data_IF_240303053214
#
_entry.id   IF_240303053214
#
_cell.length_a   1.000
_cell.length_b   1.000
_cell.length_c   1.000
_cell.angle_alpha   90.00
_cell.angle_beta   90.00
_cell.angle_gamma   90.00
#
_symmetry.space_group_name_H-M   'P 1'
#
loop_
_entity.id
_entity.type
_entity.pdbx_description
1 polymer ?
#
# COMPACT_ATOMS: atom_id res chain seq x y z
N UNK A 1 67.04 15.38 24.35
CA UNK A 1 65.75 16.03 23.19
C UNK A 1 66.15 17.37 22.53
N UNK A 2 66.81 18.03 22.17
CA UNK A 2 67.45 19.38 22.16
C UNK A 2 65.47 20.27 22.27
N UNK A 3 66.21 21.54 23.10
CA UNK A 3 64.81 22.40 23.50
C UNK A 3 64.43 23.71 21.35
N UNK A 4 63.83 23.04 21.02
CA UNK A 4 63.10 22.91 19.74
C UNK A 4 63.17 25.28 20.09
N UNK A 5 64.11 25.95 19.51
CA UNK A 5 64.56 27.12 19.36
C UNK A 5 62.90 27.96 18.93
N UNK A 6 61.97 28.74 19.38
CA UNK A 6 61.17 29.81 18.76
C UNK A 6 61.96 31.24 18.37
N UNK A 7 61.85 31.54 17.58
CA UNK A 7 62.16 33.21 16.50
C UNK A 7 60.91 33.60 16.45
N UNK A 8 61.12 35.08 16.02
CA UNK A 8 60.16 35.96 15.60
C UNK A 8 60.22 35.71 14.48
N UNK A 9 59.17 36.08 13.80
CA UNK A 9 58.51 36.05 12.49
C UNK A 9 58.13 34.71 12.18
N UNK A 10 58.40 33.64 12.41
CA UNK A 10 57.95 32.07 12.54
C UNK A 10 56.22 31.98 12.57
N UNK A 11 55.74 31.37 11.46
CA UNK A 11 54.16 30.77 11.50
C UNK A 11 54.39 29.16 12.02
N UNK A 12 53.58 28.83 12.54
CA UNK A 12 53.09 27.74 12.84
C UNK A 12 51.51 27.53 13.14
N UNK A 13 51.36 26.69 11.90
CA UNK A 13 49.35 26.97 11.26
C UNK A 13 49.24 28.21 11.11
N UNK A 14 48.13 28.74 11.96
CA UNK A 14 47.62 30.24 11.36
C UNK A 14 47.95 30.92 12.73
N UNK A 15 49.00 31.16 13.34
CA UNK A 15 50.11 31.81 14.11
C UNK A 15 50.95 32.26 13.48
N UNK A 16 51.71 33.56 13.98
CA UNK A 16 53.04 33.97 13.51
C UNK A 16 53.07 34.86 15.18
N UNK A 17 54.65 34.46 14.87
CA UNK A 17 55.50 34.74 16.32
C UNK A 17 55.92 36.11 16.01
N UNK A 18 55.25 36.94 17.14
CA UNK A 18 55.84 38.48 16.95
C UNK A 18 56.80 38.97 18.37
N UNK A 19 56.50 38.08 19.18
CA UNK A 19 58.05 38.30 20.83
C UNK A 19 57.63 37.49 21.65
N UNK A 20 58.79 37.64 22.28
CA UNK A 20 58.66 36.72 23.60
C UNK A 20 58.01 37.95 24.70
N UNK A 21 56.83 36.59 25.40
CA UNK A 21 56.05 37.35 26.87
C UNK A 21 56.27 36.49 27.47
N UNK A 22 56.30 37.16 28.84
CA UNK A 22 56.04 36.58 30.03
C UNK A 22 54.84 36.52 30.72
N UNK A 23 54.96 35.33 30.85
CA UNK A 23 53.61 35.40 31.98
C UNK A 23 54.37 34.42 33.27
N UNK A 24 53.28 34.78 34.38
CA UNK A 24 53.62 34.62 36.20
C UNK A 24 54.30 32.84 35.62
N UNK A 25 55.27 32.48 36.08
CA UNK A 25 55.90 31.47 36.00
C UNK A 25 57.02 31.38 35.16
N UNK A 26 57.75 29.66 35.48
CA UNK A 26 58.97 29.21 34.51
C UNK A 26 59.04 28.84 33.52
N UNK A 27 57.72 29.58 32.79
CA UNK A 27 57.38 28.77 30.43
C UNK A 27 57.67 29.97 30.28
N UNK A 28 58.58 29.95 29.31
CA UNK A 28 58.65 30.59 28.21
C UNK A 28 57.38 31.22 27.00
N UNK A 29 56.86 32.27 27.23
CA UNK A 29 55.55 32.68 26.23
C UNK A 29 55.54 32.83 25.21
N UNK A 30 55.20 33.39 23.85
CA UNK A 30 55.06 33.99 22.76
C UNK A 30 53.89 34.63 22.36
N UNK A 31 53.74 36.25 22.15
CA UNK A 31 52.91 37.53 21.79
C UNK A 31 52.55 36.24 20.55
N UNK A 32 51.73 35.98 19.86
CA UNK A 32 51.69 35.53 18.67
C UNK A 32 49.95 36.05 17.96
N UNK A 33 51.08 36.71 16.44
CA UNK A 33 49.28 37.15 16.07
C UNK A 33 48.69 35.83 14.79
N UNK A 34 47.76 35.85 14.89
CA UNK A 34 46.58 34.89 14.67
C UNK A 34 45.97 35.38 12.86
N UNK A 35 46.07 34.93 11.74
CA UNK A 35 45.42 35.43 10.61
C UNK A 35 44.33 35.73 10.67
N UNK A 36 43.39 35.53 11.79
CA UNK A 36 42.30 35.99 11.75
C UNK A 36 42.16 37.58 12.12
N UNK A 37 43.32 38.06 12.37
CA UNK A 37 43.57 39.43 12.94
C UNK A 37 43.92 39.34 14.34
N UNK A 38 43.47 38.74 15.76
CA UNK A 38 43.57 38.56 17.16
C UNK A 38 45.11 37.90 17.55
N UNK A 39 45.51 39.06 17.97
CA UNK A 39 47.03 39.09 19.18
C UNK A 39 46.54 37.61 20.32
N UNK A 40 47.73 36.72 20.58
CA UNK A 40 47.19 35.87 21.66
C UNK A 40 48.58 35.15 22.51
N UNK A 41 48.71 35.59 23.46
CA UNK A 41 50.09 35.38 24.69
C UNK A 41 49.73 33.62 24.35
N UNK A 42 50.72 33.16 23.98
CA UNK A 42 50.50 31.38 23.55
C UNK A 42 52.26 30.67 24.45
N UNK A 43 52.29 29.63 25.33
CA UNK A 43 53.22 29.09 26.08
C UNK A 43 54.01 28.42 24.70
N UNK A 44 55.16 28.75 24.61
CA UNK A 44 56.19 28.00 23.79
C UNK A 44 56.16 26.42 23.25
N UNK A 45 56.03 25.82 24.19
CA UNK A 45 55.75 24.33 24.15
C UNK A 45 54.84 23.89 23.38
N UNK A 46 53.30 24.48 23.39
CA UNK A 46 52.00 24.13 22.62
C UNK A 46 52.17 25.18 21.26
N UNK A 47 52.60 26.03 20.81
CA UNK A 47 53.03 26.55 19.12
C UNK A 47 53.50 25.24 18.75
N UNK A 48 52.11 24.42 17.41
CA UNK A 48 52.26 24.31 16.29
C UNK A 48 52.47 23.15 16.93
N UNK A 49 52.12 22.70 18.61
CA UNK A 49 51.69 21.15 18.28
C UNK A 49 50.06 21.19 19.38
N UNK A 50 50.00 21.44 20.17
CA UNK A 50 48.52 21.73 20.70
C UNK A 50 47.52 22.73 20.29
N UNK A 51 49.02 24.25 20.08
CA UNK A 51 47.53 25.30 19.59
C UNK A 51 48.41 25.96 18.13
N UNK A 52 47.69 25.72 17.27
CA UNK A 52 47.89 25.78 15.55
C UNK A 52 46.93 27.30 15.49
N UNK A 53 45.54 28.07 16.29
CA UNK A 53 44.92 28.68 15.91
C UNK A 53 45.13 30.10 17.25
N UNK A 54 44.44 31.05 17.51
CA UNK A 54 44.15 31.59 18.45
C UNK A 54 42.65 31.08 18.93
N UNK A 55 42.30 30.54 18.71
CA UNK A 55 40.87 29.57 18.87
C UNK A 55 40.14 29.88 17.88
N UNK A 56 40.24 30.55 17.04
CA UNK A 56 39.19 30.43 15.64
C UNK A 56 39.08 29.61 14.81
N UNK A 57 39.77 28.61 14.37
CA UNK A 57 39.63 27.54 13.84
C UNK A 57 38.89 26.73 14.19
N UNK A 58 38.94 26.40 15.37
CA UNK A 58 37.73 25.18 15.96
C UNK A 58 36.58 25.89 16.42
N UNK A 59 36.61 27.28 16.71
CA UNK A 59 35.37 28.27 16.55
C UNK A 59 34.37 28.07 15.22
N UNK A 60 34.98 28.08 14.09
CA UNK A 60 34.70 28.05 12.34
C UNK A 60 34.40 26.37 12.42
N UNK A 61 35.48 25.61 12.76
CA UNK A 61 35.14 24.16 12.45
C UNK A 61 33.75 23.37 13.27
N UNK A 62 33.78 24.20 14.37
CA UNK A 62 32.58 23.44 15.45
C UNK A 62 31.27 24.17 15.02
N UNK A 63 31.30 25.67 14.32
CA UNK A 63 29.97 26.52 13.77
C UNK A 63 29.76 25.63 12.14
N UNK A 64 30.33 25.35 11.55
CA UNK A 64 30.12 24.02 10.24
C UNK A 64 29.48 22.81 10.45
N UNK A 65 30.23 22.25 11.84
CA UNK A 65 29.58 21.04 11.95
C UNK A 65 28.35 21.20 13.16
N UNK A 66 28.09 22.22 13.48
CA UNK A 66 26.69 22.41 13.85
C UNK A 66 25.78 22.85 12.63
N UNK A 67 26.39 24.06 12.14
CA UNK A 67 25.61 23.94 10.73
C UNK A 67 25.07 22.86 9.82
N UNK A 68 25.93 22.06 9.53
CA UNK A 68 25.81 20.81 9.22
C UNK A 68 24.74 19.38 9.72
N UNK A 69 24.94 19.52 11.02
CA UNK A 69 23.87 18.89 11.70
C UNK A 69 22.80 19.30 11.90
N UNK A 70 22.38 21.09 12.02
CA UNK A 70 21.30 21.58 12.11
C UNK A 70 20.66 21.42 10.38
N UNK A 71 20.51 21.24 9.43
CA UNK A 71 21.00 21.55 7.91
C UNK A 71 20.30 19.56 7.88
N UNK A 72 20.62 18.73 9.01
CA UNK A 72 20.23 17.19 8.49
C UNK A 72 19.32 17.26 9.42
N UNK A 73 19.18 18.04 10.38
CA UNK A 73 17.66 17.97 11.58
C UNK A 73 16.55 18.35 11.61
N UNK A 74 16.50 19.39 10.51
CA UNK A 74 15.75 20.54 10.43
C UNK A 74 15.19 20.75 9.26
N UNK A 75 15.80 20.19 8.23
CA UNK A 75 15.03 20.17 6.60
C UNK A 75 13.38 20.78 6.61
N UNK A 76 13.06 20.40 7.64
CA UNK A 76 11.00 20.47 7.71
C UNK A 76 10.99 21.12 8.58
N UNK A 77 10.34 22.42 9.11
CA UNK A 77 9.64 22.73 9.55
C UNK A 77 7.92 22.20 9.75
N UNK A 78 8.00 22.05 8.75
CA UNK A 78 6.68 21.37 8.29
C UNK A 78 6.28 20.28 8.81
N UNK A 79 7.74 19.42 9.56
CA UNK A 79 7.75 18.42 10.47
C UNK A 79 6.42 18.61 11.87
N UNK A 80 6.83 19.83 11.97
CA UNK A 80 6.38 20.48 13.52
C UNK A 80 4.88 20.75 13.36
N UNK A 81 4.22 20.26 14.71
CA UNK A 81 3.24 20.79 15.00
C UNK A 81 2.38 21.72 15.06
N UNK A 82 2.73 22.38 14.97
CA UNK A 82 2.74 24.39 15.23
C UNK A 82 2.76 24.75 13.46
N UNK A 83 3.33 23.88 12.17
CA UNK A 83 3.75 24.28 11.00
C UNK A 83 2.07 24.23 10.31
N UNK A 84 1.56 24.97 9.68
CA UNK A 84 -0.03 25.16 8.73
C UNK A 84 0.16 23.81 7.82
N UNK A 85 1.49 23.47 7.56
CA UNK A 85 1.88 21.94 6.58
C UNK A 85 2.31 20.70 7.09
N UNK A 86 1.67 21.07 8.44
CA UNK A 86 1.93 19.68 9.12
C UNK A 86 1.46 18.32 8.70
N UNK A 87 0.09 18.64 8.13
CA UNK A 87 -0.67 17.60 7.75
C UNK A 87 -0.06 17.17 6.30
N UNK A 88 0.48 17.83 5.78
CA UNK A 88 1.03 17.11 4.53
C UNK A 88 2.20 16.43 4.77
N UNK A 89 3.26 16.79 5.50
CA UNK A 89 4.23 16.26 6.02
C UNK A 89 3.96 14.54 6.85
N UNK A 90 2.66 14.72 7.65
CA UNK A 90 2.42 13.56 8.05
C UNK A 90 1.46 12.56 6.75
N UNK A 91 1.10 13.50 5.77
CA UNK A 91 0.37 12.42 4.88
C UNK A 91 1.17 12.08 4.19
N UNK A 92 2.82 12.32 3.90
CA UNK A 92 3.97 12.36 3.02
C UNK A 92 4.46 10.72 4.12
N UNK A 93 4.44 10.83 5.10
CA UNK A 93 4.98 9.57 6.29
C UNK A 93 4.09 8.46 6.26
N UNK A 94 2.74 8.92 6.44
CA UNK A 94 1.90 7.85 6.22
C UNK A 94 1.95 7.17 5.06
N UNK A 95 1.89 7.92 3.48
CA UNK A 95 1.85 7.02 2.51
C UNK A 95 3.43 6.28 2.31
N UNK A 96 4.35 6.90 3.15
CA UNK A 96 5.55 5.69 3.11
C UNK A 96 5.64 4.77 4.03
N UNK A 97 4.95 4.95 5.09
CA UNK A 97 4.38 3.85 6.06
C UNK A 97 3.90 2.64 5.40
N UNK A 98 2.63 3.15 4.58
CA UNK A 98 1.93 2.22 3.84
C UNK A 98 2.63 1.20 3.00
N UNK A 99 4.01 1.98 2.27
CA UNK A 99 4.29 1.32 1.49
C UNK A 99 5.58 0.18 1.56
N UNK A 100 6.12 0.82 2.70
CA UNK A 100 7.80 0.12 3.14
C UNK A 100 7.07 -0.15 5.00
N UNK A 101 6.60 -0.57 5.63
CA UNK A 101 6.73 -0.34 6.71
C UNK A 101 5.60 -1.79 7.35
N UNK A 102 6.48 -2.95 7.32
CA UNK A 102 5.89 -4.36 6.83
C UNK A 102 4.71 -4.45 8.59
N UNK A 103 4.66 -3.59 9.80
CA UNK A 103 4.30 -3.76 10.36
C UNK A 103 3.55 -2.64 10.84
N UNK A 104 3.12 -2.42 9.63
CA UNK A 104 2.01 -1.46 9.06
C UNK A 104 0.50 -2.03 8.83
N UNK A 105 -1.02 -2.22 9.86
CA UNK A 105 -1.56 -2.55 9.73
C UNK A 105 -2.30 -3.36 8.61
N UNK A 106 -2.25 -2.13 7.45
CA UNK A 106 -3.07 -1.94 5.97
C UNK A 106 -1.36 -2.18 5.09
N UNK A 107 -0.31 -2.92 5.66
CA UNK A 107 0.81 -3.06 4.61
C UNK A 107 0.32 -3.95 3.57
N UNK A 108 -0.28 -5.36 3.68
CA UNK A 108 -0.75 -6.32 2.85
C UNK A 108 -1.78 -6.07 1.48
N UNK A 109 -2.50 -4.48 1.54
CA UNK A 109 -3.07 -4.01 1.14
C UNK A 109 -2.17 -2.79 0.21
N UNK A 110 -0.81 -2.57 0.32
CA UNK A 110 0.12 -1.54 -0.13
C UNK A 110 1.60 -2.72 -0.24
N UNK A 111 2.58 -2.10 -0.12
CA UNK A 111 3.73 -3.15 0.36
C UNK A 111 3.42 -4.25 0.27
N UNK A 112 2.69 -4.81 0.79
CA UNK A 112 2.95 -6.51 -0.04
C UNK A 112 2.01 -6.52 -1.06
N UNK A 113 1.58 -5.43 -1.97
CA UNK A 113 1.16 -5.76 -2.94
C UNK A 113 2.82 -5.07 -4.20
N UNK A 114 3.38 -4.76 -3.73
CA UNK A 114 4.54 -4.10 -4.47
C UNK A 114 4.02 -2.81 -4.92
N UNK A 115 3.51 -2.48 -4.29
CA UNK A 115 2.85 -0.57 -4.29
C UNK A 115 4.06 -0.15 -4.01
N UNK A 116 4.65 0.77 -4.45
CA UNK A 116 5.69 1.72 -4.36
C UNK A 116 5.43 3.02 -4.08
N UNK A 117 5.97 3.92 -3.52
CA UNK A 117 6.32 5.89 -3.64
C UNK A 117 7.68 6.04 -4.85
N UNK A 118 6.81 6.40 -5.89
CA UNK A 118 8.05 7.31 -6.79
C UNK A 118 9.41 8.06 -6.19
N UNK A 119 10.65 7.16 -6.97
CA UNK A 119 11.93 7.65 -6.30
C UNK A 119 12.22 9.18 -6.19
N UNK A 120 11.52 10.01 -6.66
CA UNK A 120 11.19 11.51 -6.74
C UNK A 120 10.48 11.94 -5.20
N UNK A 121 9.34 11.29 -4.72
CA UNK A 121 9.00 11.70 -3.60
C UNK A 121 9.04 10.89 -2.45
N UNK A 122 10.00 9.45 -2.83
CA UNK A 122 9.98 8.58 -1.77
C UNK A 122 11.07 9.12 -0.50
N UNK A 123 12.11 9.85 -0.91
CA UNK A 123 13.62 10.04 -0.24
C UNK A 123 13.44 11.73 -0.08
N UNK A 124 12.43 12.62 -1.15
CA UNK A 124 12.59 13.83 -0.80
C UNK A 124 11.05 14.76 -0.51
N UNK A 125 10.75 15.11 0.05
CA UNK A 125 9.82 15.71 0.67
C UNK A 125 9.28 16.62 0.45
N UNK A 126 10.49 17.36 -0.37
CA UNK A 126 9.83 18.99 -1.29
C UNK A 126 9.75 18.55 -2.95
N UNK A 127 9.83 17.80 -3.43
CA UNK A 127 9.41 16.79 -4.19
C UNK A 127 7.61 17.09 -4.49
N UNK A 128 7.94 16.87 -2.88
CA UNK A 128 6.42 15.81 -3.08
C UNK A 128 5.57 16.78 -2.49
N UNK A 129 5.71 17.74 -1.65
CA UNK A 129 4.94 19.51 -1.13
C UNK A 129 5.48 19.71 -2.66
N UNK A 130 5.67 20.38 -3.43
CA UNK A 130 5.39 20.95 -4.75
C UNK A 130 4.69 20.22 -5.69
N UNK A 131 4.99 19.24 -5.91
CA UNK A 131 3.52 18.46 -6.06
C UNK A 131 2.01 18.97 -5.74
N UNK A 132 2.29 18.57 -4.19
CA UNK A 132 1.21 18.55 -3.56
C UNK A 132 0.50 20.08 -3.85
N UNK A 133 1.03 21.14 -3.52
CA UNK A 133 1.00 22.58 -3.47
C UNK A 133 0.37 22.98 -5.23
N UNK A 134 0.95 22.40 -6.04
CA UNK A 134 0.53 22.66 -7.58
C UNK A 134 -1.06 21.44 -7.87
N UNK A 135 -1.37 20.67 -7.13
CA UNK A 135 -2.55 19.86 -7.55
C UNK A 135 -3.45 19.66 -6.53
N UNK A 136 -3.76 21.42 -5.93
CA UNK A 136 -5.05 20.63 -5.04
C UNK A 136 -5.23 20.52 -3.55
N UNK A 137 -3.98 20.90 -3.40
CA UNK A 137 -4.05 20.35 -1.87
C UNK A 137 -4.08 21.84 -1.27
N UNK A 138 -5.25 21.60 -0.15
CA UNK A 138 -5.05 23.03 0.59
C UNK A 138 -5.10 23.32 1.75
N UNK A 139 -4.61 23.98 2.07
CA UNK A 139 -3.55 24.76 3.80
C UNK A 139 -5.09 24.70 4.93
N UNK A 140 -6.30 24.76 4.04
CA UNK A 140 -6.99 25.16 5.38
C UNK A 140 -7.88 23.88 5.41
N UNK A 141 -7.76 22.94 4.83
CA UNK A 141 -8.58 21.70 4.40
C UNK A 141 -8.45 20.84 5.66
N UNK A 142 -9.25 20.56 6.17
CA UNK A 142 -9.05 19.39 7.81
C UNK A 142 -8.79 18.12 7.10
N UNK A 143 -8.38 17.32 8.08
CA UNK A 143 -7.98 15.98 7.80
C UNK A 143 -9.00 14.95 7.17
N UNK A 144 -10.08 15.08 7.58
CA UNK A 144 -11.14 14.67 6.58
C UNK A 144 -11.83 14.93 5.29
N UNK A 145 -11.61 16.05 5.00
CA UNK A 145 -12.08 17.22 4.43
C UNK A 145 -10.81 17.08 2.60
N UNK A 146 -10.10 16.54 3.03
CA UNK A 146 -8.28 16.14 2.10
C UNK A 146 -7.79 15.02 2.36
N UNK A 147 -7.68 14.26 1.58
CA UNK A 147 -6.58 13.00 1.58
C UNK A 147 -5.84 12.86 0.79
N UNK A 148 -4.89 12.23 0.32
CA UNK A 148 -4.14 11.39 -1.08
C UNK A 148 -4.95 10.26 -1.08
N UNK A 149 -5.07 10.20 -2.47
CA UNK A 149 -5.64 8.71 -3.19
C UNK A 149 -5.25 8.84 -4.17
N UNK A 150 -5.39 7.27 -4.85
CA UNK A 150 -4.51 6.74 -6.08
C UNK A 150 -5.62 6.70 -7.14
N UNK A 151 -5.73 7.38 -8.49
CA UNK A 151 -6.82 7.11 -9.42
C UNK A 151 -7.11 5.21 -10.16
N UNK A 152 -5.76 5.11 -9.77
CA UNK A 152 -5.43 3.34 -10.47
C UNK A 152 -4.86 2.91 -8.73
N UNK A 153 -6.06 2.31 -8.05
CA UNK A 153 -5.62 1.47 -7.09
C UNK A 153 -4.49 0.14 -7.12
N UNK A 154 -4.25 -0.30 -8.24
CA UNK A 154 -2.89 -0.78 -8.36
C UNK A 154 -1.78 -0.36 -9.13
N UNK A 155 -1.80 0.60 -9.18
CA UNK A 155 -0.31 1.78 -9.47
C UNK A 155 0.15 2.37 -8.31
N UNK A 156 1.62 2.69 -8.62
CA UNK A 156 2.15 3.80 -7.18
C UNK A 156 1.76 4.82 -6.85
N UNK A 157 2.32 5.36 -6.30
CA UNK A 157 2.24 6.68 -5.70
C UNK A 157 3.14 7.55 -6.52
N UNK A 158 2.38 8.32 -7.65
CA UNK A 158 3.38 9.04 -8.54
C UNK A 158 2.45 10.47 -9.28
N UNK A 159 3.21 11.10 -9.73
CA UNK A 159 2.13 12.45 -9.76
C UNK A 159 0.58 12.27 -10.92
N UNK A 160 0.87 11.16 -11.94
CA UNK A 160 -0.05 10.91 -12.31
C UNK A 160 -0.88 10.21 -11.76
N UNK A 161 -0.74 9.44 -11.09
CA UNK A 161 -1.54 8.13 -10.00
C UNK A 161 -2.42 9.19 -9.53
N UNK A 162 -1.63 10.29 -8.80
CA UNK A 162 -1.75 10.75 -7.36
C UNK A 162 -3.60 11.71 -7.18
N UNK A 163 -4.13 12.12 -6.41
CA UNK A 163 -5.29 13.12 -6.57
C UNK A 163 -5.13 12.93 -4.72
N UNK A 164 -5.78 14.87 -4.96
CA UNK A 164 -6.67 15.20 -3.53
C UNK A 164 -8.42 14.77 -3.90
N UNK A 165 -8.71 13.64 -2.53
CA UNK A 165 -9.95 13.57 -2.67
C UNK A 165 -9.99 13.96 -0.92
N UNK A 166 -11.96 14.39 -0.90
CA UNK A 166 -11.94 14.46 0.15
C UNK A 166 -12.97 13.13 0.87
N UNK A 167 -13.15 13.07 1.83
CA UNK A 167 -13.72 11.62 2.61
C UNK A 167 -15.28 11.14 2.03
N UNK A 168 -15.71 12.38 1.20
CA UNK A 168 -17.35 11.72 0.38
C UNK A 168 -16.96 11.01 -1.05
N UNK A 169 -15.84 11.71 -1.53
CA UNK A 169 -14.98 11.39 -2.70
C UNK A 169 -14.44 10.07 -2.31
N UNK A 170 -13.89 9.84 -1.32
CA UNK A 170 -13.27 8.21 -0.31
C UNK A 170 -14.27 7.10 -0.83
N UNK A 171 -15.37 7.93 0.47
CA UNK A 171 -16.36 6.82 0.58
C UNK A 171 -17.29 6.24 -0.98
N UNK A 172 -17.08 7.13 -2.38
CA UNK A 172 -18.15 6.79 -3.41
C UNK A 172 -16.78 6.01 -3.90
N UNK A 173 -15.80 5.85 -4.13
CA UNK A 173 -14.89 5.10 -4.49
C UNK A 173 -13.92 3.73 -3.79
N UNK A 174 -15.03 3.46 -2.75
CA UNK A 174 -14.87 2.21 -1.79
C UNK A 174 -15.15 0.68 -2.63
N UNK A 175 -14.21 0.14 -2.74
CA UNK A 175 -14.19 -1.20 -3.91
C UNK A 175 -15.86 -2.11 -2.92
N UNK A 176 -16.48 -1.72 -2.07
CA UNK A 176 -17.85 -2.40 -1.32
C UNK A 176 -19.03 -1.61 -1.69
N UNK A 177 -18.68 -0.39 -2.74
CA UNK A 177 -20.35 0.39 -3.16
C UNK A 177 -20.67 -0.73 -4.31
N UNK A 178 -21.82 -0.77 -3.68
CA UNK A 178 -22.91 -0.97 -5.04
C UNK A 178 -23.47 -0.83 -6.12
N UNK A 179 -22.48 -0.90 -7.43
CA UNK A 179 -22.62 -0.71 -8.50
C UNK A 179 -24.20 -1.09 -9.20
N UNK A 180 -25.14 -0.41 -9.65
CA UNK A 180 -26.14 -0.49 -10.62
C UNK A 180 -25.69 0.31 -11.87
N UNK A 181 -25.68 -1.17 -13.05
CA UNK A 181 -25.95 -0.70 -14.59
C UNK A 181 -27.36 0.01 -14.82
N UNK A 182 -27.67 0.75 -15.57
CA UNK A 182 -28.21 1.58 -16.33
C UNK A 182 -28.08 2.28 -17.72
N UNK A 183 -28.62 1.50 -18.94
CA UNK A 183 -28.70 1.93 -20.38
C UNK A 183 -26.93 2.23 -20.28
N UNK A 184 -26.60 1.13 -20.02
CA UNK A 184 -24.91 0.79 -19.83
C UNK A 184 -23.91 2.03 -19.37
N UNK A 185 -24.33 2.65 -18.02
CA UNK A 185 -23.48 3.52 -17.11
C UNK A 185 -23.88 2.81 -15.85
N UNK A 186 -22.57 2.53 -15.70
CA UNK A 186 -22.33 2.27 -14.41
C UNK A 186 -22.21 2.82 -13.34
N UNK A 187 -23.05 3.30 -12.06
CA UNK A 187 -22.87 3.92 -10.83
C UNK A 187 -23.21 3.40 -9.97
N UNK A 188 -22.54 3.76 -8.95
CA UNK A 188 -23.22 3.71 -7.32
C UNK A 188 -24.64 3.90 -6.97
N UNK A 189 -25.16 3.20 -6.20
CA UNK A 189 -26.84 4.34 -5.31
C UNK A 189 -26.52 5.46 -5.29
N UNK A 190 -25.21 5.70 -4.62
CA UNK A 190 -25.20 7.54 -3.93
C UNK A 190 -25.28 8.19 -5.05
N UNK A 191 -24.66 7.94 -6.10
CA UNK A 191 -24.35 8.68 -7.16
C UNK A 191 -25.86 8.28 -8.15
N UNK A 192 -26.46 7.65 -7.94
CA UNK A 192 -27.73 7.83 -8.66
C UNK A 192 -28.88 8.07 -7.78
N UNK A 193 -28.98 7.93 -6.83
CA UNK A 193 -29.37 8.97 -5.77
C UNK A 193 -29.67 10.20 -6.23
N UNK A 194 -28.20 11.11 -5.95
CA UNK A 194 -28.12 12.19 -6.43
C UNK A 194 -28.65 12.61 -8.13
N UNK A 195 -28.26 11.65 -8.99
CA UNK A 195 -28.52 12.09 -10.09
C UNK A 195 -30.12 12.13 -10.59
N UNK A 196 -30.70 11.15 -10.01
CA UNK A 196 -32.06 11.03 -10.23
C UNK A 196 -32.92 11.44 -8.53
N UNK A 197 -31.98 12.51 -8.03
CA UNK A 197 -33.16 13.15 -6.74
C UNK A 197 -34.17 11.93 -6.15
N UNK A 198 -33.34 10.88 -5.52
CA UNK A 198 -34.39 9.96 -4.82
C UNK A 198 -33.35 8.97 -3.69
N UNK A 199 -33.86 8.69 -2.41
CA UNK A 199 -33.00 8.08 -1.42
C UNK A 199 -32.59 7.32 -1.57
N UNK A 200 -31.48 7.30 -1.40
CA UNK A 200 -30.38 6.01 -1.28
C UNK A 200 -30.77 4.21 -0.69
N UNK A 201 -31.87 5.27 0.43
CA UNK A 201 -32.59 3.94 0.95
C UNK A 201 -33.59 3.46 0.30
N UNK A 202 -34.60 3.86 -0.78
CA UNK A 202 -35.66 3.91 -1.32
C UNK A 202 -34.73 3.18 -2.64
N UNK A 203 -33.90 3.59 -3.52
CA UNK A 203 -33.25 3.03 -4.59
C UNK A 203 -33.05 1.42 -3.82
N UNK A 204 -32.31 0.58 -2.51
CA UNK A 204 -31.75 0.01 -1.91
C UNK A 204 -32.59 -1.42 -1.66
N UNK A 205 -34.21 -0.63 -1.23
CA UNK A 205 -34.90 -1.25 -0.72
C UNK A 205 -36.07 -1.95 -2.53
N UNK A 206 -36.10 -0.68 -3.50
CA UNK A 206 -36.56 -1.01 -4.46
C UNK A 206 -35.28 -2.58 -5.30
N UNK A 207 -34.48 -1.79 -5.39
CA UNK A 207 -33.75 -2.99 -5.94
C UNK A 207 -33.32 -4.35 -5.23
N UNK A 208 -33.59 -4.49 -3.96
CA UNK A 208 -33.64 -5.93 -3.28
C UNK A 208 -34.45 -6.67 -2.74
N UNK A 209 -36.03 -5.53 -1.95
CA UNK A 209 -36.72 -5.95 -1.90
C UNK A 209 -37.79 -5.78 -3.17
N UNK A 210 -38.32 -5.05 -4.11
CA UNK A 210 -39.22 -5.44 -5.02
C UNK A 210 -38.54 -6.08 -5.86
N UNK A 211 -37.09 -5.71 -5.96
CA UNK A 211 -36.18 -6.44 -7.63
C UNK A 211 -36.31 -5.30 -8.72
N UNK A 212 -36.74 -4.43 -8.66
CA UNK A 212 -37.09 -3.46 -9.88
C UNK A 212 -35.60 -3.38 -10.13
N UNK A 213 -35.18 -3.19 -11.55
CA UNK A 213 -33.87 -3.05 -12.67
C UNK A 213 -34.40 -1.72 -13.01
N UNK A 214 -33.59 -1.17 -13.71
CA UNK A 214 -33.23 -0.23 -14.43
C UNK A 214 -34.01 1.04 -14.54
N UNK A 215 -34.52 1.99 -15.15
CA UNK A 215 -35.17 2.81 -14.99
C UNK A 215 -36.52 2.76 -13.54
N UNK A 216 -37.21 1.20 -13.59
CA UNK A 216 -38.22 1.32 -12.33
C UNK A 216 -37.32 1.73 -11.16
N UNK A 217 -36.35 1.48 -11.06
CA UNK A 217 -35.64 2.12 -9.43
C UNK A 217 -35.69 3.17 -8.84
N UNK A 218 -36.30 4.14 -9.94
CA UNK A 218 -36.76 5.54 -9.74
C UNK A 218 -38.32 5.95 -9.84
N UNK A 219 -39.02 5.50 -10.36
CA UNK A 219 -40.31 5.34 -10.84
C UNK A 219 -40.71 4.97 -9.05
N UNK A 220 -42.22 5.66 -9.16
CA UNK A 220 -43.04 5.15 -8.10
C UNK A 220 -43.72 3.89 -8.65
N UNK A 221 -43.36 3.23 -7.23
CA UNK A 221 -43.81 1.67 -6.91
C UNK A 221 -45.40 1.73 -7.44
N UNK A 222 -45.83 0.52 -8.05
CA UNK A 222 -47.30 0.03 -7.86
C UNK A 222 -47.96 -0.05 -6.39
N UNK A 223 -49.14 0.38 -6.29
CA UNK A 223 -49.73 0.47 -4.94
C UNK A 223 -49.77 -1.03 -4.32
N UNK A 224 -49.62 -1.83 -4.95
CA UNK A 224 -49.78 -3.43 -4.37
C UNK A 224 -48.68 -3.67 -3.88
N UNK A 225 -47.35 -3.19 -4.73
CA UNK A 225 -46.30 -3.63 -4.30
C UNK A 225 -45.66 -3.00 -3.21
N UNK A 226 -46.38 -2.13 -2.77
CA UNK A 226 -45.75 -1.07 -1.29
C UNK A 226 -46.54 -2.27 -0.72
N UNK A 227 -47.74 -2.70 0.02
CA UNK A 227 -48.25 -3.72 0.20
C UNK A 227 -48.14 -4.64 0.55
N UNK A 228 -47.23 -5.37 -0.35
CA UNK A 228 -47.12 -6.53 -0.87
C UNK A 228 -45.88 -7.21 0.84
N UNK A 229 -47.04 -8.29 1.18
CA UNK A 229 -46.09 -9.06 2.36
C UNK A 229 -44.89 -9.41 2.08
N UNK A 230 -44.02 -9.96 2.74
CA UNK A 230 -42.43 -10.20 2.49
C UNK A 230 -42.34 -11.45 2.07
N UNK A 231 -43.38 -12.26 1.63
CA UNK A 231 -43.74 -13.82 1.33
C UNK A 231 -43.81 -13.49 0.16
N UNK A 232 -44.08 -12.43 -0.68
CA UNK A 232 -44.05 -12.29 -2.55
C UNK A 232 -42.88 -11.30 -3.14
N UNK A 233 -42.62 -11.86 -4.15
CA UNK A 233 -41.72 -11.33 -5.03
C UNK A 233 -42.07 -11.44 -6.37
N UNK A 234 -41.50 -10.49 -7.49
CA UNK A 234 -41.75 -10.36 -8.57
C UNK A 234 -41.35 -11.51 -9.28
N UNK A 235 -42.13 -12.04 -10.06
CA UNK A 235 -41.93 -13.03 -11.21
C UNK A 235 -42.69 -13.03 -11.86
N UNK A 236 -42.17 -12.94 -13.54
CA UNK A 236 -42.51 -12.80 -14.82
C UNK A 236 -44.11 -11.54 -14.89
N UNK A 237 -43.09 -10.33 -14.36
CA UNK A 237 -44.04 -9.10 -14.06
C UNK A 237 -44.93 -9.45 -13.11
N UNK A 238 -45.74 -10.24 -12.59
CA UNK A 238 -46.52 -10.50 -11.49
C UNK A 238 -46.06 -10.90 -10.11
N UNK A 239 -46.57 -10.51 -8.98
CA UNK A 239 -46.21 -10.71 -7.47
C UNK A 239 -46.55 -12.07 -7.18
N UNK A 240 -45.58 -13.22 -7.11
CA UNK A 240 -46.29 -14.23 -6.63
C UNK A 240 -45.53 -14.62 -5.40
N UNK A 241 -46.58 -15.62 -4.43
CA UNK A 241 -45.56 -15.55 -2.93
C UNK A 241 -44.38 -16.74 -3.32
N UNK A 242 -43.33 -17.01 -2.70
CA UNK A 242 -42.40 -17.78 -2.82
C UNK A 242 -42.65 -19.00 -2.33
N UNK A 243 -43.63 -19.32 -1.41
CA UNK A 243 -43.85 -20.55 -1.45
C UNK A 243 -44.29 -20.88 -2.37
N UNK A 244 -44.98 -20.54 -2.85
CA UNK A 244 -46.10 -21.08 -4.26
C UNK A 244 -45.18 -21.13 -5.11
N UNK A 245 -43.71 -20.75 -5.62
CA UNK A 245 -42.48 -20.61 -6.42
C UNK A 245 -41.66 -21.85 -6.25
N UNK A 246 -41.65 -21.86 -4.23
CA UNK A 246 -40.85 -23.14 -3.69
C UNK A 246 -41.84 -24.26 -4.31
N UNK A 247 -42.45 -24.57 -3.97
CA UNK A 247 -43.43 -25.87 -4.05
C UNK A 247 -43.68 -26.35 -5.96
N UNK A 248 -43.57 -25.21 -6.67
CA UNK A 248 -43.62 -25.32 -8.22
C UNK A 248 -42.52 -25.84 -8.80
N UNK A 249 -41.75 -25.23 -8.13
CA UNK A 249 -40.14 -25.62 -9.26
C UNK A 249 -39.13 -26.15 -7.67
N UNK A 250 -39.45 -26.52 -6.73
CA UNK A 250 -38.99 -27.58 -5.89
C UNK A 250 -37.38 -26.88 -5.18
N UNK A 251 -37.48 -25.54 -5.23
CA UNK A 251 -36.56 -24.97 -4.78
C UNK A 251 -36.73 -24.28 -3.24
N UNK A 252 -35.64 -24.52 -3.06
CA UNK A 252 -35.71 -23.93 -1.31
C UNK A 252 -36.07 -22.57 -0.93
N UNK A 253 -36.85 -21.79 0.04
CA UNK A 253 -37.11 -20.22 0.11
C UNK A 253 -35.56 -19.86 -0.09
N UNK A 254 -35.11 -20.31 0.78
CA UNK A 254 -33.31 -19.69 1.25
C UNK A 254 -32.52 -19.35 -0.12
N UNK A 255 -32.76 -20.38 -0.60
CA UNK A 255 -31.80 -20.58 -1.90
C UNK A 255 -32.47 -19.50 -2.80
N UNK A 256 -34.05 -19.36 -2.93
CA UNK A 256 -34.55 -18.23 -3.77
C UNK A 256 -34.32 -16.98 -3.21
N UNK A 257 -34.63 -16.87 -1.79
CA UNK A 257 -34.19 -15.59 -1.97
C UNK A 257 -32.99 -14.84 -2.31
N UNK A 258 -32.29 -16.12 -1.79
CA UNK A 258 -30.55 -15.27 -2.07
C UNK A 258 -29.90 -15.30 -3.42
N UNK A 259 -30.72 -15.89 -4.42
CA UNK A 259 -31.25 -15.59 -6.19
C UNK A 259 -31.50 -14.40 -6.44
N UNK A 260 -32.47 -14.00 -5.50
CA UNK A 260 -33.32 -12.83 -5.86
C UNK A 260 -32.59 -11.50 -5.36
N UNK A 261 -32.28 -11.72 -4.07
CA UNK A 261 -31.15 -10.51 -3.43
C UNK A 261 -29.86 -10.07 -4.39
N UNK A 262 -29.01 -11.37 -4.96
CA UNK A 262 -28.10 -11.10 -5.76
C UNK A 262 -28.68 -10.66 -7.19
N UNK A 263 -30.15 -10.54 -7.49
CA UNK A 263 -30.41 -10.38 -8.61
C UNK A 263 -30.90 -11.13 -9.78
N UNK A 264 -31.07 -12.21 -9.51
CA UNK A 264 -31.32 -13.72 -10.89
C UNK A 264 -32.70 -13.12 -10.89
N UNK A 265 -33.24 -12.99 -11.67
CA UNK A 265 -34.85 -13.12 -12.29
C UNK A 265 -35.40 -14.13 -13.16
N UNK A 266 -37.27 -14.67 -12.67
CA UNK A 266 -37.41 -14.81 -13.38
C UNK A 266 -37.34 -16.48 -13.72
N UNK A 267 -36.82 -16.77 -15.31
CA UNK A 267 -36.26 -18.37 -15.23
C UNK A 267 -34.88 -18.38 -14.77
N UNK A 268 -34.10 -17.89 -14.07
CA UNK A 268 -33.08 -17.51 -13.73
C UNK A 268 -33.13 -18.43 -12.09
N UNK A 269 -34.16 -17.33 -11.19
CA UNK A 269 -34.67 -17.87 -9.81
C UNK A 269 -35.06 -19.03 -9.47
N UNK A 270 -35.11 -19.90 -10.66
CA UNK A 270 -35.59 -21.06 -10.72
C UNK A 270 -34.80 -22.66 -11.60
N UNK A 271 -33.68 -21.78 -12.33
CA UNK A 271 -33.31 -22.72 -13.19
C UNK A 271 -31.97 -23.68 -12.17
N UNK A 272 -31.91 -24.45 -11.91
CA UNK A 272 -31.05 -24.95 -11.08
C UNK A 272 -30.03 -25.54 -11.36
N UNK A 273 -28.64 -24.56 -10.81
CA UNK A 273 -27.31 -24.30 -11.18
C UNK A 273 -26.69 -26.09 -11.62
N UNK A 274 -25.83 -26.02 -12.57
CA UNK A 274 -25.19 -27.07 -13.05
C UNK A 274 -24.53 -27.42 -12.14
N UNK A 275 -24.17 -28.50 -11.24
CA UNK A 275 -23.34 -29.06 -10.03
C UNK A 275 -21.92 -28.50 -10.80
N UNK A 276 -20.68 -27.50 -10.51
CA UNK A 276 -19.16 -28.06 -11.20
C UNK A 276 -18.87 -29.14 -10.71
N UNK A 277 -18.65 -30.25 -11.60
CA UNK A 277 -18.19 -31.00 -11.34
C UNK A 277 -17.03 -31.64 -10.62
N UNK A 278 -16.68 -32.62 -9.20
CA UNK A 278 -16.23 -32.40 -8.34
C UNK A 278 -14.62 -32.43 -8.56
N UNK A 279 -13.86 -32.17 -7.75
CA UNK A 279 -12.44 -31.28 -8.24
C UNK A 279 -12.10 -32.56 -8.18
N UNK A 280 -11.43 -33.56 -8.77
CA UNK A 280 -10.48 -34.70 -8.38
C UNK A 280 -9.11 -34.35 -8.86
N UNK A 281 -8.41 -35.26 -7.64
CA UNK A 281 -6.55 -35.52 -7.82
C UNK A 281 -6.57 -36.79 -7.93
N UNK A 282 -5.28 -37.18 -8.72
CA UNK A 282 -4.88 -38.52 -8.56
C UNK A 282 -4.08 -38.41 -7.39
N UNK A 283 -3.99 -39.69 -6.44
CA UNK A 283 -3.46 -40.44 -4.88
C UNK A 283 -3.21 -41.82 -5.87
N UNK A 284 -2.15 -42.03 -5.46
CA UNK A 284 -1.68 -43.61 -5.85
C UNK A 284 -2.27 -44.62 -6.69
N UNK A 285 -2.38 -43.81 -7.69
CA UNK A 285 -3.09 -44.26 -9.27
C UNK A 285 -4.47 -44.50 -8.94
N UNK A 286 -5.36 -43.77 -8.44
CA UNK A 286 -6.52 -43.42 -8.23
C UNK A 286 -6.87 -42.19 -8.30
N UNK A 287 -7.67 -41.28 -9.06
CA UNK A 287 -8.98 -40.19 -8.97
C UNK A 287 -9.10 -40.02 -7.96
N UNK A 288 -9.45 -39.41 -6.51
CA UNK A 288 -10.20 -38.66 -5.50
C UNK A 288 -10.79 -37.58 -6.07
N UNK A 289 -11.87 -37.36 -5.06
CA UNK A 289 -12.49 -35.91 -4.91
C UNK A 289 -12.05 -35.18 -3.63
N UNK A 290 -11.70 -33.84 -3.32
CA UNK A 290 -10.73 -33.29 -2.25
C UNK A 290 -11.60 -33.82 -1.54
N UNK A 291 -12.72 -34.07 -1.23
CA UNK A 291 -13.48 -34.27 0.11
C UNK A 291 -12.96 -36.18 0.48
N UNK A 292 -12.92 -36.69 -0.75
CA UNK A 292 -12.29 -38.24 -0.43
C UNK A 292 -10.88 -38.26 0.26
N UNK A 293 -10.20 -36.88 -0.62
CA UNK A 293 -8.70 -37.04 0.04
C UNK A 293 -8.49 -36.55 1.07
N UNK A 294 -9.77 -35.44 1.63
CA UNK A 294 -9.20 -35.15 3.55
C UNK A 294 -10.19 -35.97 4.49
N UNK A 295 -10.98 -37.46 4.10
CA UNK A 295 -11.72 -37.62 4.90
C UNK A 295 -11.15 -39.41 5.15
N UNK A 296 -10.52 -39.88 3.63
CA UNK A 296 -9.89 -40.66 3.75
C UNK A 296 -8.08 -41.15 4.40
N UNK A 297 -7.41 -39.50 4.00
CA UNK A 297 -6.48 -39.34 3.83
C UNK A 297 -5.29 -38.24 4.40
N UNK A 298 -6.29 -37.73 4.74
CA UNK A 298 -6.00 -36.40 6.27
C UNK A 298 -5.69 -35.24 5.58
N UNK A 299 -5.40 -35.60 4.23
CA UNK A 299 -4.43 -34.01 3.91
C UNK A 299 -5.59 -32.78 3.63
N UNK A 300 -4.99 -31.78 4.13
CA UNK A 300 -5.73 -30.52 4.25
C UNK A 300 -6.45 -29.87 3.06
N UNK A 301 -7.58 -29.90 2.74
CA UNK A 301 -8.47 -29.27 2.08
C UNK A 301 -8.19 -27.72 1.00
N UNK A 302 -7.49 -27.06 1.81
CA UNK A 302 -6.98 -25.43 1.72
C UNK A 302 -5.52 -25.74 0.29
N UNK A 303 -4.80 -26.95 1.31
CA UNK A 303 -3.66 -27.22 0.57
C UNK A 303 -4.00 -27.80 -0.86
N UNK A 304 -4.80 -28.60 -1.02
CA UNK A 304 -5.15 -29.44 -1.82
C UNK A 304 -6.08 -28.12 -3.48
N UNK A 305 -6.85 -27.45 -2.90
CA UNK A 305 -7.25 -26.49 -3.40
C UNK A 305 -6.33 -25.69 -4.09
N UNK A 306 -5.02 -25.33 -3.10
CA UNK A 306 -4.10 -24.33 -3.62
C UNK A 306 -3.46 -25.06 -4.71
N UNK A 307 -2.89 -26.05 -4.52
CA UNK A 307 -1.80 -27.20 -5.47
C UNK A 307 -2.97 -27.22 -7.00
N UNK A 308 -4.32 -28.06 -6.25
CA UNK A 308 -4.71 -27.82 -7.85
C UNK A 308 -5.07 -26.70 -8.34
N UNK A 309 -5.52 -25.75 -8.00
CA UNK A 309 -5.06 -24.48 -9.14
C UNK A 309 -4.01 -23.98 -9.76
N UNK A 310 -2.88 -24.86 -9.09
CA UNK A 310 -1.69 -24.12 -9.83
C UNK A 310 -1.12 -25.55 -10.34
N UNK A 311 -1.65 -26.43 -10.70
CA UNK A 311 -1.54 -27.50 -11.56
C UNK A 311 -0.62 -28.66 -11.03
N UNK A 312 -0.55 -28.53 -9.76
CA UNK A 312 0.44 -29.51 -9.05
C UNK A 312 -0.81 -30.91 -8.52
N UNK A 313 0.37 -32.42 -8.43
CA UNK A 313 -0.54 -32.81 -7.33
C UNK A 313 -1.03 -32.82 -6.05
N UNK A 314 -1.20 -33.64 -5.16
CA UNK A 314 -1.74 -34.09 -4.07
C UNK A 314 0.03 -33.43 -3.13
N UNK A 315 1.06 -33.97 -3.50
CA UNK A 315 1.94 -33.80 -2.62
C UNK A 315 3.09 -32.38 -3.39
N UNK A 316 2.39 -31.47 -4.22
CA UNK A 316 3.35 -30.57 -4.34
C UNK A 316 4.12 -30.40 -5.74
N UNK A 317 4.00 -31.47 -6.68
CA UNK A 317 4.88 -31.72 -7.70
C UNK A 317 4.15 -31.11 -8.53
N UNK A 318 4.56 -30.89 -9.94
CA UNK A 318 3.93 -30.81 -11.15
C UNK A 318 3.90 -31.85 -11.67
N UNK A 319 2.43 -31.74 -12.42
CA UNK A 319 1.89 -33.38 -12.41
C UNK A 319 2.84 -33.50 -13.56
N UNK A 320 3.53 -34.94 -13.59
CA UNK A 320 4.32 -35.55 -14.23
C UNK A 320 3.41 -35.98 -15.58
N UNK A 321 3.63 -35.64 -16.83
CA UNK A 321 3.36 -36.14 -17.65
C UNK A 321 4.02 -37.66 -18.24
N UNK A 322 3.57 -38.64 -17.25
CA UNK A 322 3.58 -39.96 -17.15
C UNK A 322 3.47 -40.93 -18.03
N UNK A 323 3.83 -40.53 -19.70
CA UNK A 323 3.66 -41.34 -20.26
C UNK A 323 5.37 -41.40 -21.34
N UNK A 324 6.17 -40.72 -21.39
CA UNK A 324 6.90 -40.38 -22.50
C UNK A 324 8.59 -40.92 -21.96
N UNK A 325 8.56 -40.66 -20.51
CA UNK A 325 10.16 -41.08 -19.94
C UNK A 325 10.16 -42.69 -19.65
N UNK A 326 9.68 -43.29 -19.65
CA UNK A 326 9.70 -44.80 -19.04
C UNK A 326 9.23 -45.63 -20.59
N UNK A 327 9.06 -45.10 -21.33
CA UNK A 327 9.29 -46.22 -22.86
C UNK A 327 10.29 -45.37 -23.58
N UNK A 328 11.13 -44.47 -23.21
CA UNK A 328 12.55 -44.21 -23.51
C UNK A 328 13.50 -44.59 -23.30
N UNK A 329 13.56 -44.72 -21.97
CA UNK A 329 14.38 -45.72 -20.94
C UNK A 329 14.42 -47.29 -21.13
N UNK A 330 13.22 -47.83 -21.22
CA UNK A 330 13.16 -49.01 -22.19
C UNK A 330 13.77 -49.15 -22.99
N UNK A 331 13.28 -48.36 -23.95
CA UNK A 331 13.93 -48.73 -25.43
C UNK A 331 15.66 -48.60 -25.00
N UNK A 332 16.40 -47.24 -24.43
CA UNK A 332 17.81 -47.02 -24.62
C UNK A 332 18.28 -48.79 -23.83
N UNK A 333 17.94 -49.09 -23.05
CA UNK A 333 18.15 -50.34 -22.19
C UNK A 333 18.17 -51.87 -23.04
N UNK A 334 17.38 -51.54 -24.06
CA UNK A 334 17.22 -52.76 -24.60
C UNK A 334 18.37 -52.61 -26.23
N UNK A 335 18.58 -51.28 -26.39
CA UNK A 335 19.98 -51.54 -27.66
C UNK A 335 21.56 -51.68 -26.64
N UNK A 336 21.19 -50.82 -25.63
CA UNK A 336 22.60 -51.36 -25.56
C UNK A 336 22.92 -52.46 -24.54
N UNK A 337 21.77 -53.62 -24.57
CA UNK A 337 22.19 -54.84 -24.12
C UNK A 337 22.10 -55.91 -25.47
N UNK A 338 22.05 -55.21 -26.46
CA UNK A 338 22.24 -56.36 -28.24
C UNK A 338 23.10 -56.21 -28.61
N UNK A 339 24.18 -54.42 -28.42
CA UNK A 339 25.40 -54.49 -28.89
C UNK A 339 26.74 -54.39 -28.11
N UNK A 340 26.34 -55.47 -27.35
CA UNK A 340 27.55 -55.86 -26.08
C UNK A 340 27.56 -57.20 -25.79
N UNK A 341 26.95 -57.99 -26.18
CA UNK A 341 26.87 -59.18 -26.09
C UNK A 341 26.32 -60.27 -27.76
#
# INVERSE_FOLDING_TARGET
MGRRVLKPGQKYGRLTLLSKAQKNGRSGYWLCKCECGNKKIIRSDSIGRRTVSCGCYGKKVLEEQHKRKLATKYEDFDSKAYSPYYRLYHTWGHMKSRCYNANNNVYYLYGGRGIKVCDEWRDNYQCFKKWALANGWDLHAKGMEQSIDRIDPNKDYEPDNCRWVNAQTQALNKRNNFFITINGESRSITEWSRLKNIDPGVIRRRYYKYGLRGEDLFNPIPREMKYANNNKILFKDEMVPVVDLCRQYGISDATLRKRYERGWRDDELIKRPEHKPLIKMEYKGKMYSISELCNNFGFKETTLRRRYSKGLDVYGNEKSNNSDKQLENKRVKATKKKEGM
#
